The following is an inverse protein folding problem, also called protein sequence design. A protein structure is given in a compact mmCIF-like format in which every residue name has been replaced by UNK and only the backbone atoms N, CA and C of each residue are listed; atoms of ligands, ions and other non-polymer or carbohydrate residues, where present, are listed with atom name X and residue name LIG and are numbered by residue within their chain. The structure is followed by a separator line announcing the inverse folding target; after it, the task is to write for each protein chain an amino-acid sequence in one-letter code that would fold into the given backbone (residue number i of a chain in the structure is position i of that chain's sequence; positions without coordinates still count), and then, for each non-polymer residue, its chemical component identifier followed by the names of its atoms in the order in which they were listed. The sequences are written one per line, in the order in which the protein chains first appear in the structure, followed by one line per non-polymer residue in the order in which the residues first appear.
data_IF_931128001625
#
_entry.id   IF_931128001625
#
_cell.length_a   1.000
_cell.length_b   1.000
_cell.length_c   1.000
_cell.angle_alpha   90.00
_cell.angle_beta   90.00
_cell.angle_gamma   90.00
#
_symmetry.space_group_name_H-M   'P 1'
#
loop_
_entity.id
_entity.type
_entity.pdbx_description
1 polymer ?
#
# COMPACT_ATOMS: atom_id res chain seq x y z
N UNK A 1 11.30 14.69 5.12
CA UNK A 1 10.24 14.30 4.16
C UNK A 1 8.75 13.25 4.96
N UNK A 2 7.95 13.47 4.58
CA UNK A 2 6.72 12.97 5.85
C UNK A 2 6.00 11.80 4.64
N UNK A 3 6.62 10.59 4.91
CA UNK A 3 6.53 9.60 4.00
C UNK A 3 4.87 8.97 4.07
N UNK A 4 4.04 9.62 3.09
CA UNK A 4 2.75 9.58 3.25
C UNK A 4 2.42 8.16 2.51
N UNK A 5 1.59 7.67 3.15
CA UNK A 5 1.24 6.14 3.05
C UNK A 5 0.09 5.95 1.43
N UNK A 6 0.73 5.95 0.98
CA UNK A 6 -0.74 6.00 -0.56
C UNK A 6 -2.03 5.38 -0.10
N UNK A 7 -2.76 6.29 0.13
CA UNK A 7 -4.14 5.70 -0.33
C UNK A 7 -4.69 5.21 -1.06
N UNK A 8 -3.89 5.31 -2.11
CA UNK A 8 -4.26 4.14 -3.37
C UNK A 8 -3.49 2.99 -3.68
N UNK A 9 -3.27 1.82 -4.50
CA UNK A 9 -2.47 1.23 -5.59
C UNK A 9 -1.91 2.37 -6.47
N UNK A 10 -0.62 2.60 -6.49
CA UNK A 10 -0.24 3.03 -7.41
C UNK A 10 -0.03 2.54 -8.93
N UNK A 11 -0.04 1.11 -9.00
CA UNK A 11 -0.10 0.25 -10.14
C UNK A 11 -1.84 0.27 -11.11
N UNK A 12 -2.36 0.19 -10.64
CA UNK A 12 -3.93 -0.02 -10.81
C UNK A 12 -4.52 1.21 -10.27
N UNK A 13 -4.19 1.74 -9.41
CA UNK A 13 -5.40 3.23 -9.35
C UNK A 13 -6.13 2.27 -7.81
N UNK A 14 -6.26 1.27 -7.68
CA UNK A 14 -7.44 0.37 -6.54
C UNK A 14 -7.00 1.36 -4.86
N UNK A 15 -8.26 1.32 -4.07
CA UNK A 15 -8.31 2.29 -2.95
C UNK A 15 -8.85 0.88 -2.73
N UNK A 16 -9.08 -0.42 -2.36
CA UNK A 16 -8.95 -1.85 -1.79
C UNK A 16 -7.54 -1.84 -1.34
N UNK A 17 -6.72 -0.67 -0.57
CA UNK A 17 -5.77 -1.32 -0.14
C UNK A 17 -5.43 -1.07 1.37
N UNK A 18 -4.55 -3.03 1.60
CA UNK A 18 -4.64 -3.03 3.49
C UNK A 18 -3.12 -2.79 3.78
N UNK A 19 -2.82 -1.70 4.76
CA UNK A 19 -1.52 -1.51 5.36
C UNK A 19 -1.72 -2.11 6.87
N UNK A 20 -0.29 -2.60 6.60
CA UNK A 20 0.12 -4.08 7.41
C UNK A 20 1.03 -3.25 8.24
N UNK A 21 0.65 -2.48 9.45
CA UNK A 21 1.37 -1.44 10.12
C UNK A 21 2.83 -2.45 11.51
N UNK A 22 2.42 -3.73 11.28
CA UNK A 22 3.67 -4.64 12.13
C UNK A 22 4.82 -4.74 11.20
N UNK A 23 4.18 -5.23 10.02
CA UNK A 23 5.46 -5.49 8.77
C UNK A 23 6.17 -4.27 7.86
N UNK A 24 4.89 -3.17 8.26
CA UNK A 24 5.10 -1.83 7.04
C UNK A 24 4.52 -2.05 5.83
N UNK A 25 4.39 -3.29 5.63
CA UNK A 25 3.63 -3.40 4.03
C UNK A 25 2.47 -2.70 3.72
N UNK A 26 1.96 -2.18 2.74
CA UNK A 26 1.07 -2.17 1.88
C UNK A 26 0.48 -2.74 0.83
N UNK A 27 -0.96 -3.92 0.97
CA UNK A 27 -1.07 -4.69 0.40
C UNK A 27 -1.95 -4.18 -0.65
N UNK A 28 -1.86 -4.72 -2.01
CA UNK A 28 -3.62 -3.78 -3.13
C UNK A 28 -4.31 -5.09 -3.26
N UNK A 29 -5.13 -5.39 -2.01
CA UNK A 29 -6.35 -6.61 -2.59
C UNK A 29 -6.96 -6.68 -4.26
N UNK A 30 -6.82 -5.56 -4.91
CA UNK A 30 -7.53 -5.81 -6.41
C UNK A 30 -6.43 -6.58 -6.98
N UNK A 31 -5.35 -5.89 -7.07
CA UNK A 31 -4.05 -6.71 -7.92
C UNK A 31 -3.12 -7.35 -6.97
N UNK A 32 -3.06 -7.88 -6.24
CA UNK A 32 -2.21 -8.45 -5.47
C UNK A 32 -0.97 -7.25 -4.92
N UNK A 33 -0.55 -6.40 -5.33
CA UNK A 33 0.26 -5.71 -5.04
C UNK A 33 1.29 -5.60 -3.61
N UNK A 34 2.47 -5.94 -3.26
CA UNK A 34 2.93 -5.55 -2.09
C UNK A 34 3.87 -4.86 -2.10
N UNK A 35 3.80 -3.82 -1.38
CA UNK A 35 5.16 -2.68 -1.14
C UNK A 35 5.95 -2.52 0.19
N UNK A 36 6.59 -2.04 0.55
CA UNK A 36 7.29 -1.93 1.67
C UNK A 36 7.45 -0.32 2.01
N UNK A 37 7.04 0.08 3.02
CA UNK A 37 6.70 1.47 3.24
C UNK A 37 8.11 1.61 4.50
N UNK A 38 9.36 1.32 4.38
CA UNK A 38 10.53 1.97 5.29
C UNK A 38 10.49 3.07 6.25
#
# INVERSE_FOLDING_TARGET
MVKKIPKKCLECGSTKITYNKKTKELICNDCGLITFIE
#
